data_IF_774658008431
#
_entry.id   IF_774658008431
#
_cell.length_a   1.000
_cell.length_b   1.000
_cell.length_c   1.000
_cell.angle_alpha   90.00
_cell.angle_beta   90.00
_cell.angle_gamma   90.00
#
_symmetry.space_group_name_H-M   'P 1'
#
loop_
_entity.id
_entity.type
_entity.pdbx_description
1 polymer ?
#
# COMPACT_ATOMS: atom_id res chain seq x y z
N UNK A 1 -11.79 4.07 -27.82
CA UNK A 1 -11.41 2.97 -27.14
C UNK A 1 -11.66 2.79 -25.96
N UNK A 2 -13.13 2.53 -25.28
CA UNK A 2 -13.68 2.22 -24.16
C UNK A 2 -13.16 2.06 -22.83
N UNK A 3 -12.48 3.06 -22.00
CA UNK A 3 -12.18 2.60 -20.68
C UNK A 3 -13.33 3.32 -19.73
N UNK A 4 -14.11 2.20 -20.15
CA UNK A 4 -15.52 2.85 -19.34
C UNK A 4 -15.46 2.03 -18.01
N UNK A 5 -16.24 2.37 -16.94
CA UNK A 5 -16.50 1.67 -16.12
C UNK A 5 -15.03 0.83 -14.75
N UNK A 6 -14.49 1.62 -14.36
CA UNK A 6 -14.16 1.13 -12.68
C UNK A 6 -15.00 1.81 -12.01
N UNK A 7 -15.69 0.78 -11.47
CA UNK A 7 -17.06 1.09 -10.57
C UNK A 7 -16.78 1.93 -8.89
N UNK A 8 -15.92 3.29 -9.55
CA UNK A 8 -15.66 3.89 -8.21
C UNK A 8 -16.55 4.41 -7.93
N UNK A 9 -16.87 4.50 -7.36
CA UNK A 9 -17.95 5.38 -6.18
C UNK A 9 -17.51 6.86 -5.73
N UNK A 10 -17.18 8.04 -6.95
CA UNK A 10 -17.10 9.03 -6.64
C UNK A 10 -18.07 10.20 -5.73
N UNK A 11 -19.12 9.62 -5.52
CA UNK A 11 -19.99 9.94 -4.08
C UNK A 11 -19.39 10.43 -2.93
N UNK A 12 -18.40 9.74 -2.64
CA UNK A 12 -17.74 8.84 -1.59
C UNK A 12 -16.93 9.99 -0.77
N UNK A 13 -16.31 10.99 -1.79
CA UNK A 13 -15.12 11.84 -2.21
C UNK A 13 -15.79 13.29 -1.77
N UNK A 14 -16.97 13.71 -2.43
CA UNK A 14 -17.81 14.69 -2.46
C UNK A 14 -17.79 15.59 -1.30
N UNK A 15 -18.27 15.21 0.12
CA UNK A 15 -18.08 15.79 1.08
C UNK A 15 -16.59 16.32 1.78
N UNK A 16 -15.88 15.11 0.92
CA UNK A 16 -14.23 15.86 1.71
C UNK A 16 -13.58 16.83 0.57
N UNK A 17 -14.16 16.62 -0.41
CA UNK A 17 -14.15 18.34 -1.71
C UNK A 17 -14.43 19.30 -1.38
N UNK A 18 -15.63 18.97 -0.90
CA UNK A 18 -16.31 20.60 -0.64
C UNK A 18 -15.65 21.13 1.06
N UNK A 19 -15.07 20.19 1.42
CA UNK A 19 -14.43 20.51 3.03
C UNK A 19 -13.54 21.60 2.57
N UNK A 20 -12.53 20.66 1.58
CA UNK A 20 -11.44 21.54 1.42
C UNK A 20 -11.03 22.38 0.22
N UNK A 21 -12.77 22.53 -0.41
CA UNK A 21 -12.56 23.57 -1.42
C UNK A 21 -11.93 24.91 -1.09
N UNK A 22 -11.14 25.60 -2.12
CA UNK A 22 -10.65 27.05 -1.87
C UNK A 22 -9.28 27.11 -0.64
N UNK A 23 -8.89 26.23 -0.01
CA UNK A 23 -7.68 26.04 1.22
C UNK A 23 -6.02 25.68 0.27
N UNK A 24 -5.98 26.53 1.08
CA UNK A 24 -4.57 26.49 0.06
C UNK A 24 -3.47 25.11 0.92
N UNK A 25 -2.83 24.24 -0.06
CA UNK A 25 -2.20 23.13 0.53
C UNK A 25 -3.24 21.84 0.92
N UNK A 26 -4.38 21.45 0.20
CA UNK A 26 -5.33 20.96 0.82
C UNK A 26 -4.82 19.75 -0.28
N UNK A 27 -4.10 19.57 -1.03
CA UNK A 27 -3.78 18.20 -2.13
C UNK A 27 -3.44 16.95 -1.26
N UNK A 28 -2.68 17.11 -0.42
CA UNK A 28 -2.21 16.49 0.64
C UNK A 28 -3.07 15.71 1.63
N UNK A 29 -3.92 16.45 2.47
CA UNK A 29 -5.12 16.15 3.11
C UNK A 29 -6.27 15.62 2.42
N UNK A 30 -6.40 16.15 1.27
CA UNK A 30 -7.51 15.25 0.38
C UNK A 30 -7.39 13.97 -0.31
N UNK A 31 -5.66 13.93 -0.53
CA UNK A 31 -5.37 12.58 -1.03
C UNK A 31 -5.34 11.55 -0.22
N UNK A 32 -4.94 11.78 0.65
CA UNK A 32 -5.04 10.75 2.27
C UNK A 32 -6.01 10.23 2.57
N UNK A 33 -7.48 11.26 2.41
CA UNK A 33 -8.85 11.34 2.47
C UNK A 33 -9.49 10.12 1.60
N UNK A 34 -8.80 10.31 0.59
CA UNK A 34 -9.24 9.69 -0.67
C UNK A 34 -8.69 8.10 -0.17
N UNK A 35 -7.55 8.15 -0.09
CA UNK A 35 -7.26 6.66 0.28
C UNK A 35 -7.61 5.90 1.35
N UNK A 36 -8.11 6.85 2.30
CA UNK A 36 -8.21 6.12 3.46
C UNK A 36 -10.10 5.54 3.08
N UNK A 37 -11.12 6.05 2.06
CA UNK A 37 -11.53 5.70 1.20
C UNK A 37 -12.06 4.39 0.61
N UNK A 38 -11.27 4.67 -0.38
CA UNK A 38 -10.91 3.95 -1.24
C UNK A 38 -9.25 2.53 -1.26
N UNK A 39 -9.35 2.72 -0.03
CA UNK A 39 -7.56 1.79 0.02
C UNK A 39 -6.96 2.48 -1.26
N UNK A 40 -6.60 2.82 -1.95
CA UNK A 40 -5.84 3.48 -2.78
C UNK A 40 -6.39 4.53 -3.57
N UNK A 41 -5.32 5.19 -4.56
CA UNK A 41 -5.80 6.30 -5.18
C UNK A 41 -6.18 6.11 -6.86
N UNK A 42 -7.11 5.69 -6.99
CA UNK A 42 -7.93 5.62 -8.31
C UNK A 42 -7.65 6.63 -9.70
N UNK A 43 -7.32 6.20 -10.87
CA UNK A 43 -7.07 7.77 -11.50
C UNK A 43 -8.04 8.55 -11.78
N UNK A 44 -9.54 7.61 -11.40
CA UNK A 44 -10.30 8.72 -11.67
C UNK A 44 -10.48 9.43 -10.38
N UNK A 45 -10.58 9.24 -9.30
CA UNK A 45 -10.73 9.69 -8.09
C UNK A 45 -9.45 11.06 -7.61
N UNK A 46 -8.31 10.58 -8.85
CA UNK A 46 -7.09 11.44 -9.04
C UNK A 46 -7.58 13.20 -9.86
N UNK A 47 -8.33 12.42 -10.60
CA UNK A 47 -9.22 13.72 -11.67
C UNK A 47 -10.10 14.30 -11.25
N UNK A 48 -10.48 13.36 -10.45
CA UNK A 48 -11.41 14.34 -9.30
C UNK A 48 -11.59 15.58 -8.62
N UNK A 49 -10.45 15.13 -7.83
CA UNK A 49 -9.14 15.54 -7.09
C UNK A 49 -8.73 17.09 -7.86
N UNK A 50 -8.22 17.13 -8.44
CA UNK A 50 -7.53 17.72 -9.88
C UNK A 50 -8.50 18.58 -10.19
N UNK A 51 -9.21 18.34 -10.32
CA UNK A 51 -11.08 19.35 -10.94
C UNK A 51 -11.11 20.07 -10.09
N UNK A 52 -11.45 19.54 -8.55
CA UNK A 52 -12.10 20.39 -7.44
C UNK A 52 -10.92 21.19 -6.66
N UNK A 53 -9.37 20.98 -6.67
CA UNK A 53 -8.96 21.84 -6.22
C UNK A 53 -8.07 22.81 -7.26
N UNK A 54 -9.01 22.77 -8.91
CA UNK A 54 -8.02 23.49 -9.41
C UNK A 54 -6.61 23.52 -9.91
N UNK A 55 -6.60 22.62 -9.84
CA UNK A 55 -4.77 21.51 -10.25
C UNK A 55 -5.25 20.89 -11.39
N UNK A 56 -3.53 20.85 -11.84
CA UNK A 56 -3.48 19.87 -13.04
C UNK A 56 -3.49 18.71 -12.54
N UNK A 57 -3.87 17.01 -13.47
CA UNK A 57 -3.77 16.19 -12.80
C UNK A 57 -2.14 15.80 -12.93
N UNK A 58 -1.40 16.12 -13.68
CA UNK A 58 -0.05 15.60 -13.40
C UNK A 58 0.59 16.12 -11.88
N UNK A 59 -0.05 17.14 -11.72
CA UNK A 59 0.38 17.90 -10.01
C UNK A 59 -0.43 16.82 -9.01
N UNK A 60 -1.43 16.70 -9.40
CA UNK A 60 -2.19 15.42 -8.19
C UNK A 60 -1.39 13.77 -8.60
N UNK A 61 -0.95 13.70 -9.95
CA UNK A 61 -0.04 12.24 -9.80
C UNK A 61 1.24 12.16 -9.04
N UNK A 62 1.88 13.05 -9.46
CA UNK A 62 3.45 13.74 -9.17
C UNK A 62 3.35 13.88 -7.26
N UNK A 63 2.45 14.10 -7.09
CA UNK A 63 2.72 13.89 -5.54
C UNK A 63 2.32 12.86 -4.66
N UNK A 64 1.29 11.86 -5.73
CA UNK A 64 0.76 10.27 -5.40
C UNK A 64 2.25 9.61 -5.46
N UNK A 65 2.63 10.07 -6.32
CA UNK A 65 3.88 9.44 -6.85
C UNK A 65 5.14 9.79 -6.00
N UNK A 66 5.63 11.16 -5.35
CA UNK A 66 6.42 11.43 -4.55
C UNK A 66 6.55 10.60 -3.21
N UNK A 67 5.14 10.66 -2.52
CA UNK A 67 5.14 10.49 -1.18
C UNK A 67 5.28 8.97 -1.21
N UNK A 68 5.46 7.96 -0.09
CA UNK A 68 5.79 6.13 -0.27
C UNK A 68 4.21 6.25 0.38
N UNK A 69 3.58 7.05 1.18
CA UNK A 69 2.18 6.64 1.86
C UNK A 69 1.30 6.22 0.60
N UNK A 70 1.29 7.09 -0.75
CA UNK A 70 0.75 6.68 -1.35
C UNK A 70 0.22 5.29 -2.02
N UNK A 71 -0.86 5.10 -2.50
CA UNK A 71 -1.19 3.96 -3.62
C UNK A 71 -1.55 3.88 -4.18
N UNK A 72 -1.32 3.41 -5.76
CA UNK A 72 -1.84 3.88 -7.12
C UNK A 72 -2.52 2.78 -7.61
N UNK A 73 -2.27 1.38 -7.16
CA UNK A 73 -2.82 0.19 -7.49
C UNK A 73 -3.82 -0.32 -5.94
N UNK A 74 -4.53 -0.94 -6.40
CA UNK A 74 -5.65 -1.39 -5.29
C UNK A 74 -4.69 -2.43 -4.68
N UNK A 75 -4.72 -2.38 -3.45
CA UNK A 75 -3.60 -3.45 -2.65
C UNK A 75 -4.55 -4.77 -2.20
N UNK A 76 -4.22 -5.62 -2.05
CA UNK A 76 -4.71 -6.94 -0.90
C UNK A 76 -5.84 -6.21 0.48
N UNK A 77 -6.31 -7.24 1.00
CA UNK A 77 -7.02 -7.23 2.42
C UNK A 77 -5.91 -6.97 3.51
N UNK A 78 -4.54 -7.87 2.75
CA UNK A 78 -3.78 -8.41 4.02
C UNK A 78 -2.86 -7.59 3.31
N UNK A 79 -1.96 -6.71 3.90
CA UNK A 79 -0.16 -5.88 3.75
C UNK A 79 1.23 -7.05 4.88
N UNK A 80 1.79 -7.40 3.77
CA UNK A 80 3.27 -8.18 4.74
C UNK A 80 4.33 -7.18 4.21
N UNK A 81 5.05 -6.83 4.57
CA UNK A 81 6.17 -5.87 4.73
C UNK A 81 7.08 -5.89 5.27
N UNK A 82 8.29 -6.66 4.16
CA UNK A 82 9.34 -7.55 5.01
C UNK A 82 10.97 -6.22 4.62
N UNK A 83 11.31 -6.30 6.35
CA UNK A 83 12.60 -5.31 6.12
C UNK A 83 13.61 -5.93 5.15
N UNK A 84 13.94 -4.89 4.31
CA UNK A 84 15.26 -5.61 3.65
C UNK A 84 16.53 -4.58 3.98
N UNK A 85 16.60 -3.86 5.29
CA UNK A 85 17.55 -3.16 5.22
C UNK A 85 18.81 -3.51 5.85
N UNK A 86 19.97 -3.38 6.12
CA UNK A 86 21.26 -4.00 6.47
C UNK A 86 21.30 -4.83 7.51
N UNK A 87 20.85 -4.78 8.45
CA UNK A 87 20.71 -5.81 9.38
C UNK A 87 19.75 -7.00 9.33
N UNK A 88 18.56 -6.57 8.52
CA UNK A 88 17.85 -7.88 8.32
C UNK A 88 17.87 -8.50 7.06
N UNK A 89 19.02 -8.08 6.04
CA UNK A 89 19.43 -8.48 5.11
C UNK A 89 20.55 -9.57 5.50
N UNK A 90 21.60 -9.19 6.34
CA UNK A 90 22.62 -10.26 6.87
C UNK A 90 21.83 -11.19 7.21
N UNK A 91 20.46 -11.08 7.99
CA UNK A 91 20.17 -11.81 8.93
C UNK A 91 18.61 -12.62 8.57
N UNK A 92 18.93 -13.17 7.23
CA UNK A 92 17.89 -13.97 6.22
C UNK A 92 16.91 -13.34 5.75
N UNK A 93 16.76 -11.98 5.53
CA UNK A 93 15.40 -10.97 5.12
C UNK A 93 15.37 -11.84 3.54
N UNK A 94 16.13 -11.81 2.75
CA UNK A 94 16.06 -12.27 1.36
C UNK A 94 15.64 -13.93 1.15
N UNK A 95 15.73 -14.58 1.98
CA UNK A 95 15.36 -16.08 2.44
C UNK A 95 13.73 -15.70 2.73
N UNK A 96 13.02 -15.08 3.23
CA UNK A 96 11.51 -14.81 4.04
C UNK A 96 10.97 -14.00 2.33
N UNK A 97 11.61 -13.57 1.88
CA UNK A 97 11.12 -12.85 0.23
C UNK A 97 10.95 -13.82 -0.51
N UNK A 98 12.18 -14.53 -0.88
CA UNK A 98 11.59 -15.84 -1.55
C UNK A 98 11.02 -16.38 -1.26
N UNK A 99 10.65 -16.58 0.27
CA UNK A 99 10.37 -17.68 0.72
C UNK A 99 8.37 -17.62 0.29
N UNK A 100 8.36 -16.12 0.23
CA UNK A 100 7.14 -15.19 0.09
C UNK A 100 6.59 -15.42 -1.67
N UNK A 101 7.15 -14.54 -2.37
CA UNK A 101 7.47 -15.34 -3.65
C UNK A 101 7.27 -16.80 -3.96
N UNK A 102 7.69 -17.93 -3.39
CA UNK A 102 7.45 -18.72 -4.02
C UNK A 102 6.09 -19.50 -3.65
N UNK A 103 5.48 -19.08 -2.35
CA UNK A 103 4.73 -19.52 -2.08
C UNK A 103 2.90 -19.15 -2.67
N UNK A 104 3.03 -17.74 -2.64
CA UNK A 104 2.20 -16.75 -3.25
C UNK A 104 1.82 -16.02 -4.57
N UNK A 105 3.22 -16.77 -5.55
CA UNK A 105 3.16 -16.42 -6.36
C UNK A 105 3.23 -14.82 -6.85
N UNK A 106 3.71 -14.15 -6.08
CA UNK A 106 4.05 -12.60 -6.33
C UNK A 106 5.51 -11.97 -5.74
N UNK A 107 5.90 -11.27 -6.86
CA UNK A 107 6.90 -10.32 -6.13
C UNK A 107 6.77 -8.93 -5.69
N UNK A 108 8.01 -8.14 -5.54
CA UNK A 108 7.87 -7.25 -4.39
C UNK A 108 6.73 -6.39 -5.10
N UNK A 109 5.98 -5.56 -3.91
CA UNK A 109 5.40 -4.67 -4.32
C UNK A 109 3.85 -5.08 -5.30
N UNK A 110 3.79 -6.36 -5.27
CA UNK A 110 2.46 -6.57 -6.49
C UNK A 110 1.80 -7.54 -4.71
N UNK A 111 0.57 -7.60 -5.60
CA UNK A 111 -0.89 -8.46 -4.66
C UNK A 111 -1.08 -9.51 -5.65
N UNK A 112 -1.41 -10.65 -4.58
CA UNK A 112 -1.57 -12.22 -5.34
C UNK A 112 -3.26 -11.69 -6.48
N UNK A 113 -3.44 -12.61 -7.02
CA UNK A 113 -4.69 -12.39 -8.04
C UNK A 113 -6.03 -12.42 -7.34
N UNK A 114 -6.09 -12.99 -6.39
CA UNK A 114 -7.20 -12.99 -4.96
C UNK A 114 -7.55 -11.99 -4.24
N UNK A 115 -6.55 -10.93 -4.37
CA UNK A 115 -6.78 -9.81 -3.86
C UNK A 115 -6.30 -10.19 -1.90
N UNK A 116 -5.93 -10.89 -1.82
CA UNK A 116 -5.50 -11.89 -0.36
C UNK A 116 -4.36 -11.04 0.35
N UNK A 117 -3.49 -10.75 -0.76
CA UNK A 117 -2.03 -10.39 0.28
C UNK A 117 -1.35 -9.01 -1.17
N UNK A 118 -1.03 -8.23 0.05
CA UNK A 118 0.44 -7.82 -0.76
C UNK A 118 1.15 -7.58 0.05
N UNK A 119 2.30 -7.71 -0.74
CA UNK A 119 4.02 -8.30 -0.25
C UNK A 119 4.79 -6.96 -0.30
N UNK A 120 5.39 -6.08 0.45
CA UNK A 120 6.10 -4.67 0.29
C UNK A 120 7.38 -4.90 0.48
N UNK A 121 8.72 -4.41 -0.29
CA UNK A 121 9.98 -3.98 0.77
C UNK A 121 9.89 -2.86 1.23
N UNK A 122 10.79 -2.69 2.39
CA UNK A 122 11.19 -1.42 3.09
C UNK A 122 12.61 -1.75 3.29
N UNK A 123 13.33 -0.81 3.29
CA UNK A 123 14.79 -0.57 3.63
C UNK A 123 15.18 -0.24 5.14
N UNK A 124 14.23 0.22 6.04
CA UNK A 124 14.31 0.11 7.56
C UNK A 124 13.10 0.34 8.24
N UNK A 125 13.09 -0.26 8.71
CA UNK A 125 11.37 0.18 9.77
C UNK A 125 12.24 0.00 11.15
N UNK A 126 13.45 0.89 11.75
CA UNK A 126 13.86 0.95 13.00
C UNK A 126 13.99 0.09 14.01
N UNK A 127 13.73 -1.29 13.97
CA UNK A 127 13.39 -2.54 14.72
C UNK A 127 14.42 -3.10 14.76
N UNK A 128 16.03 -3.24 14.14
CA UNK A 128 16.63 -4.00 13.74
C UNK A 128 17.57 -5.24 14.83
N UNK A 129 16.93 -4.41 15.79
CA UNK A 129 17.52 -5.32 17.25
C UNK A 129 16.55 -6.78 16.95
N UNK A 130 15.75 -6.41 16.47
CA UNK A 130 14.85 -8.14 15.92
C UNK A 130 14.85 -8.44 15.03
N UNK A 131 15.74 -8.17 14.00
CA UNK A 131 15.98 -8.46 12.49
C UNK A 131 16.37 -10.17 12.52
N UNK A 132 15.69 -10.49 11.20
CA UNK A 132 14.77 -10.10 10.41
C UNK A 132 13.37 -9.75 10.85
N UNK A 133 12.98 -8.60 10.25
CA UNK A 133 11.75 -8.08 10.81
C UNK A 133 10.84 -7.77 9.59
N UNK A 134 9.53 -8.48 9.81
CA UNK A 134 8.29 -8.36 8.90
C UNK A 134 7.38 -7.05 9.23
N UNK A 135 6.34 -6.74 8.98
CA UNK A 135 4.95 -6.41 9.23
C UNK A 135 4.09 -6.88 8.82
N UNK A 136 2.90 -7.68 9.58
CA UNK A 136 2.03 -8.01 9.00
C UNK A 136 0.48 -7.19 9.55
N UNK A 137 -0.11 -7.14 8.16
CA UNK A 137 -1.06 -5.51 9.14
C UNK A 137 -1.14 -4.88 9.75
N UNK A 138 0.15 -4.37 10.03
CA UNK A 138 0.71 -3.01 10.90
C UNK A 138 0.86 -3.83 12.30
N UNK A 139 1.15 -4.87 12.38
CA UNK A 139 2.13 -5.57 13.73
C UNK A 139 3.23 -6.10 13.27
N UNK A 140 4.02 -5.82 14.35
CA UNK A 140 5.53 -5.84 13.88
C UNK A 140 6.29 -7.18 14.32
N UNK A 141 6.98 -8.07 13.69
CA UNK A 141 7.20 -9.40 13.63
C UNK A 141 8.68 -9.49 13.64
N UNK A 142 9.65 -9.88 14.82
CA UNK A 142 10.56 -10.05 14.56
C UNK A 142 10.87 -11.50 14.82
N UNK A 143 12.85 -11.34 14.52
CA UNK A 143 13.78 -12.93 14.20
C UNK A 143 13.14 -14.12 13.54
N UNK A 144 12.13 -13.46 12.51
CA UNK A 144 11.57 -14.34 11.92
C UNK A 144 11.93 -15.85 11.08
N UNK A 145 11.44 -16.49 10.71
CA UNK A 145 12.01 -17.65 10.15
C UNK A 145 11.17 -18.24 8.97
N UNK A 146 11.77 -18.11 7.99
CA UNK A 146 10.65 -18.96 6.70
C UNK A 146 9.10 -19.98 7.30
N UNK A 147 9.68 -20.77 8.07
CA UNK A 147 8.44 -20.97 7.99
C UNK A 147 6.99 -20.57 9.31
N UNK A 148 7.86 -19.89 10.15
CA UNK A 148 6.93 -19.15 10.90
C UNK A 148 6.57 -17.96 10.33
N UNK A 149 6.81 -17.13 9.49
CA UNK A 149 5.96 -16.09 8.46
C UNK A 149 5.25 -16.79 7.57
N UNK A 150 5.83 -17.83 6.90
CA UNK A 150 4.36 -18.09 6.02
C UNK A 150 3.33 -18.66 6.67
N UNK A 151 3.25 -19.51 8.51
CA UNK A 151 2.16 -20.30 8.93
C UNK A 151 1.03 -18.98 9.42
N UNK A 152 2.00 -17.63 9.87
CA UNK A 152 1.33 -16.46 9.80
C UNK A 152 0.42 -15.62 9.32
N UNK A 153 1.33 -15.68 7.97
CA UNK A 153 0.41 -15.22 7.14
C UNK A 153 -0.40 -16.01 5.86
N UNK A 154 -0.40 -17.26 6.12
CA UNK A 154 -1.18 -18.35 5.36
C UNK A 154 -2.78 -18.07 6.35
N UNK A 155 -2.65 -17.96 8.10
CA UNK A 155 -3.33 -18.17 9.05
C UNK A 155 -4.31 -16.76 8.90
N UNK A 156 -3.75 -15.73 8.57
CA UNK A 156 -4.42 -14.23 8.47
C UNK A 156 -5.06 -13.97 7.23
N UNK A 157 -4.10 -14.73 5.89
CA UNK A 157 -5.22 -14.55 4.82
C UNK A 157 -6.28 -15.54 4.58
N UNK A 158 -6.43 -16.59 5.51
CA UNK A 158 -7.37 -17.85 5.46
C UNK A 158 -8.51 -16.79 6.95
N UNK A 159 -7.75 -16.23 7.76
CA UNK A 159 -9.07 -15.72 8.54
C UNK A 159 -10.31 -14.26 7.67
N UNK A 160 -9.46 -13.87 6.70
CA UNK A 160 -10.45 -12.72 5.78
C UNK A 160 -11.09 -13.10 4.76
#
# INVERSE_FOLDING_TARGET
MDRTQSGVDLSLMEEVLARYAGQKGALIPVLQKAQAIYGYLPPEVLQRIADRLSISVSRAYGVATFYAQFYLDKRGRHSLRICDGTACHVKGAPELLTAVEDEYGIGPDATTGDGGLTLEIVYCMGSCALAPVAVLDGQVVGRMKRETLLRRVERQVATG
#
